data_IF_855264014845
#
_entry.id   IF_855264014845
#
_cell.length_a   1.000
_cell.length_b   1.000
_cell.length_c   1.000
_cell.angle_alpha   90.00
_cell.angle_beta   90.00
_cell.angle_gamma   90.00
#
_symmetry.space_group_name_H-M   'P 1'
#
loop_
_entity.id
_entity.type
_entity.pdbx_description
1 polymer ?
#
# COMPACT_ATOMS: atom_id res chain seq x y z
N UNK A 1 8.41 -16.81 16.70
CA UNK A 1 7.13 -16.33 15.38
C UNK A 1 8.08 -15.85 14.12
N UNK A 2 7.42 -16.45 13.01
CA UNK A 2 8.17 -15.28 11.98
C UNK A 2 7.69 -13.89 11.60
N UNK A 3 8.20 -12.99 11.68
CA UNK A 3 7.85 -11.43 11.30
C UNK A 3 7.35 -11.72 10.13
N UNK A 4 6.18 -10.75 10.55
CA UNK A 4 5.32 -10.53 9.44
C UNK A 4 4.79 -8.93 8.97
N UNK A 5 5.08 -8.04 7.93
CA UNK A 5 4.92 -6.88 7.88
C UNK A 5 3.64 -6.74 6.49
N UNK A 6 2.29 -6.28 6.88
CA UNK A 6 1.63 -6.21 6.32
C UNK A 6 1.62 -5.00 5.53
N UNK A 7 2.08 -4.75 4.14
CA UNK A 7 2.16 -3.29 3.69
C UNK A 7 0.94 -2.42 2.71
N UNK A 8 0.08 -3.00 3.12
CA UNK A 8 -0.71 -2.64 2.49
C UNK A 8 -2.40 -2.37 2.91
N UNK A 9 -2.82 -1.80 3.85
CA UNK A 9 -4.15 -2.37 4.50
C UNK A 9 -4.87 -0.86 4.81
N UNK A 10 -6.28 -1.13 5.10
CA UNK A 10 -7.61 -0.45 5.83
C UNK A 10 -8.01 -0.24 6.64
N UNK A 11 -8.46 1.03 7.07
CA UNK A 11 -9.67 1.16 7.85
C UNK A 11 -10.34 2.53 7.87
N UNK A 12 -11.35 2.67 8.47
CA UNK A 12 -12.44 4.00 8.03
C UNK A 12 -13.55 3.77 7.44
N UNK A 13 -13.96 4.73 6.07
CA UNK A 13 -15.28 4.26 5.46
C UNK A 13 -15.53 4.25 3.87
N UNK A 14 -15.64 2.96 3.81
CA UNK A 14 -15.36 2.70 2.70
C UNK A 14 -16.88 2.38 1.93
N UNK A 15 -17.27 3.01 1.03
CA UNK A 15 -18.69 3.70 0.50
C UNK A 15 -19.60 3.26 1.59
N UNK A 16 -20.63 2.33 1.96
CA UNK A 16 -21.48 2.58 2.62
C UNK A 16 -20.99 1.74 4.40
N UNK A 17 -19.93 1.13 3.97
CA UNK A 17 -19.29 0.39 5.33
C UNK A 17 -18.69 1.51 6.42
N UNK A 18 -18.23 0.71 7.78
CA UNK A 18 -17.52 1.47 8.13
C UNK A 18 -16.15 0.74 9.04
N UNK A 19 -15.02 0.37 8.49
CA UNK A 19 -14.26 -0.35 9.67
C UNK A 19 -13.71 0.08 10.46
N UNK A 20 -13.71 0.02 11.94
CA UNK A 20 -12.90 0.80 12.94
C UNK A 20 -11.78 0.34 13.07
N UNK A 21 -11.01 1.40 13.30
CA UNK A 21 -9.31 1.47 13.33
C UNK A 21 -9.22 0.12 14.33
N UNK A 22 -9.70 0.38 15.72
CA UNK A 22 -9.50 -0.85 16.60
C UNK A 22 -9.52 -2.37 16.05
N UNK A 23 -10.41 -2.13 15.77
CA UNK A 23 -10.94 -3.65 15.21
C UNK A 23 -10.50 -4.08 14.06
N UNK A 24 -10.15 -3.09 12.96
CA UNK A 24 -8.52 -3.65 12.19
C UNK A 24 -7.66 -4.30 13.05
N UNK A 25 -6.78 -3.35 13.69
CA UNK A 25 -5.64 -3.83 14.44
C UNK A 25 -5.92 -4.89 15.13
N UNK A 26 -7.00 -5.11 16.01
CA UNK A 26 -7.00 -6.21 16.60
C UNK A 26 -6.80 -7.75 16.22
N UNK A 27 -7.91 -7.08 14.63
CA UNK A 27 -7.90 -8.66 13.71
C UNK A 27 -6.30 -8.94 13.61
N UNK A 28 -5.67 -7.67 12.63
CA UNK A 28 -4.28 -8.14 12.23
C UNK A 28 -3.02 -8.63 13.24
N UNK A 29 -3.39 -8.55 14.68
CA UNK A 29 -2.80 -9.19 16.11
C UNK A 29 -2.92 -10.18 16.10
N UNK A 30 -4.34 -10.94 15.90
CA UNK A 30 -4.66 -12.06 15.85
C UNK A 30 -4.26 -12.88 14.79
N UNK A 31 -3.88 -12.64 13.38
CA UNK A 31 -2.93 -13.07 12.46
C UNK A 31 -1.30 -13.40 12.93
N UNK A 32 -1.17 -12.73 13.64
CA UNK A 32 0.26 -12.50 13.98
C UNK A 32 1.13 -11.52 13.32
N UNK A 33 0.70 -10.38 12.89
CA UNK A 33 1.16 -9.10 12.20
C UNK A 33 1.61 -8.56 13.22
N UNK A 34 2.92 -8.04 13.25
CA UNK A 34 3.98 -7.21 13.09
C UNK A 34 4.03 -5.75 13.69
N UNK A 35 4.15 -5.68 12.41
CA UNK A 35 4.01 -4.48 11.49
C UNK A 35 2.37 -4.00 10.25
N UNK A 36 1.96 -3.22 10.20
CA UNK A 36 0.79 -2.86 9.29
C UNK A 36 1.29 -1.63 8.77
N UNK A 37 1.34 -1.06 7.45
CA UNK A 37 1.49 0.08 6.76
C UNK A 37 0.15 0.21 6.47
N UNK A 38 -0.84 1.32 6.88
CA UNK A 38 -2.24 1.06 7.14
C UNK A 38 -2.96 2.64 6.79
N UNK A 39 -3.74 2.40 5.92
CA UNK A 39 -4.30 4.48 5.58
C UNK A 39 -5.83 4.15 5.62
N UNK A 40 -6.25 5.17 5.58
CA UNK A 40 -7.67 5.47 6.15
C UNK A 40 -8.42 5.48 4.89
N UNK A 41 -9.62 4.77 4.52
CA UNK A 41 -10.61 4.89 3.30
C UNK A 41 -11.35 6.18 3.84
N UNK A 42 -11.79 6.90 5.01
CA UNK A 42 -12.51 7.91 5.19
C UNK A 42 -11.84 8.67 4.04
N UNK A 43 -10.37 9.28 4.27
CA UNK A 43 -9.82 9.73 3.00
C UNK A 43 -10.70 9.96 1.66
N UNK A 44 -11.11 8.98 1.71
CA UNK A 44 -11.98 9.11 -0.31
C UNK A 44 -12.77 9.98 0.09
N UNK A 45 -14.14 10.60 1.54
CA UNK A 45 -15.19 11.13 1.51
C UNK A 45 -14.28 12.97 1.45
N UNK A 46 -13.11 12.88 1.48
CA UNK A 46 -12.70 14.12 1.93
C UNK A 46 -12.64 14.70 3.33
N UNK A 47 -12.62 13.67 4.11
CA UNK A 47 -13.06 13.74 5.84
C UNK A 47 -12.37 13.91 6.59
N UNK A 48 -11.04 14.85 6.25
CA UNK A 48 -9.94 14.97 7.15
C UNK A 48 -10.00 14.79 8.35
N UNK A 49 -10.83 16.07 9.17
CA UNK A 49 -10.86 16.04 10.75
C UNK A 49 -11.40 14.80 11.03
N UNK A 50 -11.61 13.51 10.36
CA UNK A 50 -12.57 12.23 10.92
C UNK A 50 -10.92 10.93 10.63
N UNK A 51 -10.64 11.34 9.81
CA UNK A 51 -8.74 10.88 9.04
C UNK A 51 -8.07 11.12 10.16
N UNK A 52 -7.59 12.46 10.53
CA UNK A 52 -6.86 12.33 11.85
C UNK A 52 -7.76 12.07 13.18
N UNK A 53 -8.70 11.96 13.49
CA UNK A 53 -9.46 11.20 14.91
C UNK A 53 -9.00 9.82 15.03
N UNK A 54 -8.96 9.07 13.77
CA UNK A 54 -9.24 7.64 13.54
C UNK A 54 -7.68 7.07 13.76
N UNK A 55 -6.49 8.14 13.25
CA UNK A 55 -5.30 7.70 13.51
C UNK A 55 -4.95 8.27 14.70
N UNK A 56 -5.75 9.29 15.41
CA UNK A 56 -4.89 9.69 16.74
C UNK A 56 -5.70 8.53 17.69
N UNK A 57 -6.71 7.94 17.39
CA UNK A 57 -6.64 6.71 18.25
C UNK A 57 -5.92 5.57 18.56
N UNK A 58 -5.60 5.25 17.49
CA UNK A 58 -4.51 4.34 17.17
C UNK A 58 -3.41 4.46 17.34
N UNK A 59 -2.82 5.52 17.85
CA UNK A 59 -1.50 6.02 17.43
C UNK A 59 -0.31 5.64 18.32
N UNK A 60 -0.56 4.82 19.49
CA UNK A 60 -0.46 4.10 20.42
C UNK A 60 -0.25 2.69 20.43
N UNK A 61 -0.47 2.54 19.39
CA UNK A 61 -0.75 1.02 18.77
C UNK A 61 0.91 0.23 18.33
N UNK A 62 1.36 -0.69 18.87
CA UNK A 62 2.67 -1.17 18.53
C UNK A 62 2.87 -1.56 17.00
N UNK A 63 3.86 -1.52 16.35
CA UNK A 63 4.13 -1.92 14.56
C UNK A 63 2.62 -0.98 13.77
N UNK A 64 2.44 0.17 14.33
CA UNK A 64 1.57 1.00 13.61
C UNK A 64 2.59 1.22 12.50
N UNK A 65 2.59 1.64 11.10
CA UNK A 65 3.07 2.37 10.14
C UNK A 65 2.31 3.15 9.56
N UNK A 66 1.34 4.10 9.51
CA UNK A 66 0.18 5.42 9.36
C UNK A 66 1.21 5.81 7.63
N UNK A 67 0.05 5.34 7.07
CA UNK A 67 0.19 5.96 4.92
C UNK A 67 -0.82 7.09 5.01
N UNK A 68 -0.02 7.83 4.34
CA UNK A 68 -0.95 9.09 3.80
C UNK A 68 -1.65 9.11 2.58
N UNK A 69 -2.50 9.29 2.58
CA UNK A 69 -3.18 8.91 1.16
C UNK A 69 -3.72 10.06 1.12
N UNK A 70 -3.33 10.67 0.15
CA UNK A 70 -3.41 12.21 -0.87
C UNK A 70 -4.12 11.99 -2.13
N UNK A 71 -5.10 13.02 -1.53
CA UNK A 71 -6.33 13.09 -2.95
C UNK A 71 -5.83 14.45 -3.54
N UNK A 72 -6.60 14.61 -4.66
CA UNK A 72 -6.62 15.88 -5.14
C UNK A 72 -6.79 17.52 -4.13
N UNK A 73 -8.32 17.22 -3.68
CA UNK A 73 -8.74 18.17 -2.50
C UNK A 73 -7.76 18.55 -1.35
N UNK A 74 -6.98 17.20 -0.56
CA UNK A 74 -5.87 17.64 0.15
C UNK A 74 -4.90 18.53 -0.24
N UNK A 75 -4.34 18.57 -1.75
CA UNK A 75 -3.48 19.58 -2.09
C UNK A 75 -4.12 20.47 -2.32
N UNK A 76 -5.01 21.08 -2.65
CA UNK A 76 -5.73 22.21 -2.82
C UNK A 76 -6.09 22.92 -1.23
N UNK A 77 -5.24 22.66 -0.31
CA UNK A 77 -4.65 23.55 1.02
C UNK A 77 -5.10 23.17 1.93
N UNK A 78 -5.45 21.55 1.71
CA UNK A 78 -5.88 20.99 3.08
C UNK A 78 -4.32 19.95 3.68
N UNK A 79 -3.51 19.92 2.86
CA UNK A 79 -2.41 19.19 3.23
C UNK A 79 -1.44 19.55 4.33
N UNK A 80 -1.27 20.61 4.54
CA UNK A 80 -0.63 21.18 5.97
C UNK A 80 -1.17 20.78 7.22
N UNK A 81 -2.17 20.30 7.45
CA UNK A 81 -2.70 19.84 8.16
C UNK A 81 -2.38 18.23 8.95
N UNK A 82 -2.25 17.73 7.71
CA UNK A 82 -1.50 16.17 7.71
C UNK A 82 -0.12 16.33 7.89
N UNK A 83 1.01 17.07 7.19
CA UNK A 83 1.73 17.70 7.64
C UNK A 83 2.34 17.96 8.98
N UNK A 84 2.06 18.70 9.62
CA UNK A 84 2.16 19.57 10.68
C UNK A 84 1.45 18.59 11.82
N UNK A 85 0.87 17.63 11.63
CA UNK A 85 0.25 16.73 12.72
C UNK A 85 0.98 15.79 13.15
N UNK A 86 1.49 15.40 14.70
CA UNK A 86 2.15 14.17 15.39
C UNK A 86 2.53 12.97 14.86
N UNK A 87 1.63 12.76 13.70
CA UNK A 87 1.57 11.35 13.03
C UNK A 87 3.05 11.44 12.33
N UNK A 88 3.70 9.95 12.76
CA UNK A 88 4.81 9.85 11.76
C UNK A 88 4.76 9.03 10.45
N UNK A 89 4.10 9.92 9.79
CA UNK A 89 3.69 8.97 8.19
C UNK A 89 4.96 8.12 7.49
N UNK A 90 4.77 7.27 6.87
CA UNK A 90 5.75 5.85 6.63
C UNK A 90 5.70 6.16 5.15
N UNK A 91 4.85 5.90 4.35
CA UNK A 91 4.44 6.04 2.92
C UNK A 91 3.10 6.61 2.55
N UNK A 92 3.48 7.43 1.82
CA UNK A 92 2.39 7.93 0.50
C UNK A 92 1.35 7.32 -0.27
N UNK A 93 0.29 7.28 -0.26
CA UNK A 93 -0.63 7.07 -1.35
C UNK A 93 -1.31 7.45 -1.97
N UNK A 94 -1.85 7.22 -3.25
CA UNK A 94 -2.56 7.91 -4.20
C UNK A 94 -3.43 7.05 -4.99
N UNK A 95 -4.92 7.15 -5.47
CA UNK A 95 -5.80 6.25 -6.02
C UNK A 95 -6.34 6.96 -6.98
N UNK A 96 -5.87 6.54 -8.67
CA UNK A 96 -5.96 7.02 -9.07
C UNK A 96 -8.04 6.80 -9.74
N UNK A 97 -8.10 5.73 -9.71
CA UNK A 97 -9.78 5.61 -9.73
C UNK A 97 -10.79 5.99 -8.61
N UNK A 98 -10.33 5.77 -7.15
CA UNK A 98 -11.47 6.50 -6.29
C UNK A 98 -11.91 7.71 -6.26
N UNK A 99 -10.41 8.57 -6.82
CA UNK A 99 -10.65 9.97 -6.37
C UNK A 99 -11.39 10.87 -7.61
N UNK A 100 -11.68 9.94 -8.78
CA UNK A 100 -12.44 10.53 -9.74
C UNK A 100 -11.39 11.68 -10.59
N UNK A 101 -10.41 11.88 -10.24
CA UNK A 101 -9.49 12.81 -10.98
C UNK A 101 -8.33 11.75 -11.84
N UNK A 102 -8.39 12.21 -13.07
CA UNK A 102 -6.82 11.50 -13.24
C UNK A 102 -5.54 12.05 -12.51
N UNK A 103 -5.14 11.11 -11.97
CA UNK A 103 -3.72 11.23 -11.58
C UNK A 103 -2.77 11.11 -12.89
N UNK A 104 -2.45 11.98 -13.44
CA UNK A 104 -1.81 11.85 -14.76
C UNK A 104 -0.29 11.58 -14.17
N UNK A 105 0.53 11.30 -14.69
CA UNK A 105 2.10 11.13 -14.67
C UNK A 105 2.77 12.37 -14.68
N UNK A 106 2.19 13.44 -15.72
CA UNK A 106 3.16 14.80 -16.34
C UNK A 106 2.37 15.85 -15.62
N UNK A 107 1.29 15.30 -15.22
CA UNK A 107 0.47 16.41 -14.29
C UNK A 107 1.09 17.40 -12.71
N UNK A 108 0.47 18.66 -12.77
CA UNK A 108 1.31 19.12 -11.62
C UNK A 108 0.59 18.82 -10.73
N UNK A 109 -0.41 17.94 -10.38
CA UNK A 109 -0.91 17.15 -9.11
C UNK A 109 -0.01 16.23 -8.99
N UNK A 110 0.13 15.05 -10.01
CA UNK A 110 1.22 14.17 -9.30
C UNK A 110 2.48 14.81 -8.99
N UNK A 111 2.91 15.79 -9.87
CA UNK A 111 4.78 16.04 -9.64
C UNK A 111 4.41 17.10 -8.14
N UNK A 112 3.79 17.90 -7.92
CA UNK A 112 3.43 18.19 -6.43
C UNK A 112 3.21 16.82 -5.29
N UNK A 113 2.67 15.92 -5.69
CA UNK A 113 3.20 14.24 -4.45
C UNK A 113 4.47 13.88 -4.55
N UNK A 114 5.10 13.98 -5.86
CA UNK A 114 6.36 13.73 -5.45
C UNK A 114 7.36 14.59 -4.94
N UNK A 115 7.28 15.67 -5.42
CA UNK A 115 7.72 16.87 -4.53
C UNK A 115 7.50 16.40 -3.07
N UNK A 116 6.37 16.55 -2.35
CA UNK A 116 5.96 16.04 -0.94
C UNK A 116 6.70 14.38 -0.43
N UNK A 117 6.55 13.47 -1.91
CA UNK A 117 7.54 12.35 -1.33
C UNK A 117 9.01 12.37 -1.26
N UNK A 118 9.18 13.52 -2.01
CA UNK A 118 11.08 13.80 -1.88
C UNK A 118 11.37 14.32 -0.07
N UNK A 119 10.09 15.88 -0.25
CA UNK A 119 10.58 16.30 1.13
C UNK A 119 10.69 15.42 2.54
N UNK A 120 9.39 14.37 2.35
CA UNK A 120 9.18 13.48 3.85
C UNK A 120 10.15 12.92 3.46
N UNK A 121 10.98 12.09 2.35
CA UNK A 121 11.75 11.32 2.28
C UNK A 121 10.75 9.70 2.30
N UNK A 122 9.65 9.86 1.53
CA UNK A 122 8.59 8.89 1.84
C UNK A 122 8.17 7.61 0.67
N UNK A 123 8.23 6.49 0.47
CA UNK A 123 7.68 6.22 -0.10
C UNK A 123 6.10 6.06 -1.01
N UNK A 124 6.23 6.04 -2.13
CA UNK A 124 4.77 6.66 -3.03
C UNK A 124 4.28 5.10 -3.09
N UNK A 125 3.52 4.26 -2.76
CA UNK A 125 2.34 3.65 -2.76
C UNK A 125 1.22 4.28 -4.07
N UNK A 126 1.59 3.60 -5.17
CA UNK A 126 0.05 4.13 -6.66
C UNK A 126 -0.81 2.85 -6.60
N UNK A 127 -2.07 2.90 -6.49
CA UNK A 127 -3.23 2.38 -7.03
C UNK A 127 -3.02 1.79 -8.52
N UNK A 128 -2.78 0.30 -8.61
CA UNK A 128 -3.10 0.07 -9.91
C UNK A 128 -4.09 -0.64 -10.14
N UNK A 129 -4.64 -0.80 -11.45
CA UNK A 129 -5.87 -1.48 -12.05
C UNK A 129 -5.61 -2.13 -13.63
N UNK A 130 -6.56 -2.28 -14.15
CA UNK A 130 -6.85 -2.44 -15.49
C UNK A 130 -7.51 -1.15 -16.24
N UNK A 131 -7.99 -0.87 -15.71
CA UNK A 131 -8.48 0.67 -16.44
C UNK A 131 -7.45 1.67 -16.75
N UNK A 132 -7.77 2.28 -17.82
CA UNK A 132 -7.14 3.17 -18.19
C UNK A 132 -6.54 4.48 -17.17
N UNK A 133 -7.12 4.65 -16.25
CA UNK A 133 -6.40 6.00 -15.67
C UNK A 133 -5.56 5.20 -14.56
N UNK A 134 -5.40 3.61 -14.42
CA UNK A 134 -4.68 3.36 -13.03
C UNK A 134 -3.47 2.02 -13.80
N UNK A 135 -3.19 1.86 -15.01
CA UNK A 135 -1.97 0.99 -15.35
C UNK A 135 -1.24 1.40 -14.94
N UNK A 136 -0.65 0.60 -15.00
CA UNK A 136 1.41 0.78 -14.09
C UNK A 136 1.93 0.52 -15.04
N UNK A 137 1.90 0.96 -16.40
CA UNK A 137 2.42 1.55 -17.55
C UNK A 137 2.60 2.58 -17.76
N UNK A 138 1.44 3.53 -17.03
CA UNK A 138 1.22 4.79 -17.24
C UNK A 138 2.58 5.50 -16.46
N UNK A 139 2.79 5.18 -15.11
CA UNK A 139 4.26 5.77 -14.36
C UNK A 139 5.30 5.34 -14.17
N UNK A 140 5.66 4.55 -15.43
CA UNK A 140 6.45 3.87 -15.46
C UNK A 140 7.85 5.09 -16.03
N UNK A 141 7.63 6.24 -16.33
CA UNK A 141 8.32 7.56 -17.15
C UNK A 141 8.45 8.15 -16.14
N UNK A 142 7.20 8.12 -14.57
CA UNK A 142 7.84 8.85 -14.12
C UNK A 142 8.94 8.08 -13.26
N UNK A 143 8.72 6.71 -12.85
CA UNK A 143 9.63 5.97 -11.79
C UNK A 143 10.81 5.96 -12.42
N UNK A 144 11.34 5.73 -13.79
CA UNK A 144 12.63 6.29 -14.69
C UNK A 144 13.34 7.76 -14.15
N UNK A 145 12.18 8.67 -14.56
CA UNK A 145 12.67 9.77 -14.35
C UNK A 145 12.95 10.65 -12.34
N UNK A 146 12.95 9.58 -11.39
CA UNK A 146 12.69 10.16 -9.90
C UNK A 146 13.17 8.95 -9.52
N UNK A 147 14.59 8.16 -9.83
CA UNK A 147 15.51 7.41 -8.97
C UNK A 147 15.69 7.25 -7.57
N UNK A 148 15.47 8.80 -7.11
CA UNK A 148 15.61 9.30 -5.68
C UNK A 148 14.03 9.02 -4.76
N UNK A 149 12.70 8.48 -5.53
CA UNK A 149 11.54 7.99 -5.19
C UNK A 149 11.50 6.64 -5.04
N UNK A 150 11.38 5.92 -4.24
CA UNK A 150 10.35 4.64 -4.03
C UNK A 150 8.95 4.47 -4.30
N UNK A 151 8.87 3.89 -5.43
CA UNK A 151 7.53 3.86 -6.05
C UNK A 151 7.17 2.21 -5.48
N UNK A 152 5.58 2.33 -4.80
CA UNK A 152 4.87 0.51 -4.75
C UNK A 152 3.99 0.74 -5.80
N UNK A 153 4.14 0.25 -6.92
CA UNK A 153 2.68 -0.33 -7.84
C UNK A 153 1.69 -1.22 -6.92
N UNK A 154 0.59 -1.04 -6.36
CA UNK A 154 -0.22 -2.12 -5.34
C UNK A 154 -0.76 -2.72 -6.36
N UNK A 155 -1.00 -4.00 -5.96
CA UNK A 155 -1.99 -4.68 -7.30
C UNK A 155 -0.86 -5.37 -7.82
N UNK A 156 0.55 -4.49 -8.44
CA UNK A 156 0.79 -5.52 -9.65
C UNK A 156 0.36 -5.55 -10.78
N UNK A 157 -0.73 -4.01 -11.83
CA UNK A 157 -1.35 -4.62 -12.27
C UNK A 157 -1.28 -3.34 -13.77
N UNK A 158 -1.43 -3.87 -15.29
CA UNK A 158 -1.49 -4.97 -15.79
C UNK A 158 -0.02 -5.72 -15.07
N UNK A 159 0.05 -6.93 -15.01
CA UNK A 159 1.28 -8.12 -14.87
C UNK A 159 2.04 -7.53 -15.35
N UNK A 160 1.76 -8.37 -16.62
CA UNK A 160 3.35 -7.49 -17.70
C UNK A 160 4.03 -6.05 -17.46
N UNK A 161 3.32 -5.50 -17.59
CA UNK A 161 3.91 -4.12 -17.22
C UNK A 161 4.70 -3.94 -15.59
N UNK A 162 3.72 -4.49 -14.64
CA UNK A 162 4.65 -4.54 -13.35
C UNK A 162 5.96 -5.27 -13.41
N UNK A 163 5.90 -6.47 -14.01
CA UNK A 163 6.95 -7.13 -13.85
C UNK A 163 8.33 -6.17 -14.93
N UNK A 164 7.78 -5.62 -15.76
CA UNK A 164 9.32 -5.56 -16.70
C UNK A 164 9.59 -3.57 -15.74
N UNK A 165 8.41 -3.02 -15.34
CA UNK A 165 8.72 -2.25 -14.11
C UNK A 165 9.48 -2.16 -13.15
N UNK A 166 9.71 -3.37 -12.46
CA UNK A 166 10.46 -4.09 -11.32
C UNK A 166 11.31 -4.59 -11.45
N UNK A 167 11.80 -4.86 -13.01
CA UNK A 167 12.61 -5.88 -13.77
C UNK A 167 13.99 -4.70 -13.75
N UNK A 168 12.98 -3.32 -14.46
CA UNK A 168 14.22 -2.41 -14.99
C UNK A 168 14.53 -1.42 -13.96
N UNK A 169 13.99 -0.93 -13.37
CA UNK A 169 14.05 -0.27 -12.45
C UNK A 169 14.13 -0.17 -10.42
N UNK A 170 15.48 0.14 -10.18
CA UNK A 170 16.02 -0.45 -8.80
C UNK A 170 14.98 0.39 -7.78
N UNK A 171 14.07 1.24 -8.08
CA UNK A 171 13.42 2.10 -7.29
C UNK A 171 12.05 1.76 -7.44
N UNK A 172 11.57 0.38 -8.05
CA UNK A 172 10.01 0.22 -8.11
C UNK A 172 10.06 -0.92 -7.96
N UNK A 173 9.16 -1.49 -6.85
CA UNK A 173 8.23 -2.12 -5.93
C UNK A 173 6.92 -2.53 -6.55
N UNK A 174 6.07 -3.90 -5.98
CA UNK A 174 4.66 -4.30 -5.72
C UNK A 174 4.25 -5.31 -4.86
N UNK A 175 2.86 -4.57 -4.38
CA UNK A 175 2.32 -5.67 -3.04
C UNK A 175 1.34 -6.45 -3.62
N UNK A 176 1.17 -7.56 -3.17
CA UNK A 176 0.60 -8.71 -2.75
C UNK A 176 -0.97 -8.42 -2.82
N UNK A 177 -1.58 -7.65 -2.42
CA UNK A 177 -2.91 -7.13 -2.26
C UNK A 177 -3.25 -7.27 -3.59
N UNK A 178 -4.93 -8.14 -3.70
CA UNK A 178 -5.20 -9.05 -4.66
C UNK A 178 -5.11 -9.11 -5.47
N UNK A 179 -3.58 -10.01 -5.54
CA UNK A 179 -2.82 -10.32 -6.99
C UNK A 179 -3.16 -11.78 -6.98
N UNK A 180 -3.76 -12.20 -7.96
CA UNK A 180 -3.90 -13.58 -7.68
C UNK A 180 -2.39 -14.67 -7.91
N UNK A 181 -1.97 -15.37 -6.78
CA UNK A 181 -1.33 -16.25 -6.58
C UNK A 181 0.08 -16.21 -7.55
N UNK A 182 -0.23 -16.77 -9.15
CA UNK A 182 0.20 -17.00 -10.50
C UNK A 182 0.86 -15.99 -10.35
N UNK A 183 0.42 -14.77 -10.52
CA UNK A 183 1.09 -13.66 -11.11
C UNK A 183 2.43 -13.35 -9.45
N UNK A 184 1.94 -13.39 -8.63
CA UNK A 184 2.95 -13.47 -7.37
C UNK A 184 4.15 -14.37 -7.84
N UNK A 185 3.64 -15.46 -7.99
CA UNK A 185 4.72 -16.64 -9.02
C UNK A 185 5.42 -16.40 -9.82
N UNK A 186 4.88 -15.42 -10.72
CA UNK A 186 5.77 -14.65 -12.13
C UNK A 186 6.73 -13.60 -11.41
N UNK A 187 6.76 -13.18 -10.12
CA UNK A 187 8.00 -12.53 -9.71
C UNK A 187 9.11 -13.28 -9.12
N UNK A 188 8.63 -14.12 -8.58
CA UNK A 188 9.59 -15.46 -7.48
C UNK A 188 10.10 -15.59 -8.66
N UNK A 189 9.50 -16.64 -9.80
CA UNK A 189 10.47 -16.93 -10.63
C UNK A 189 11.25 -16.33 -11.56
N UNK A 190 10.78 -14.98 -11.82
CA UNK A 190 11.56 -14.11 -12.65
C UNK A 190 12.70 -13.74 -11.39
N UNK A 191 13.16 -13.99 -10.56
CA UNK A 191 13.87 -13.31 -9.39
C UNK A 191 13.50 -12.13 -8.87
N UNK A 192 12.34 -11.37 -8.95
CA UNK A 192 12.04 -10.22 -8.43
C UNK A 192 11.14 -10.50 -7.21
N UNK A 193 11.26 -11.78 -6.19
CA UNK A 193 11.08 -11.87 -4.94
C UNK A 193 11.31 -10.32 -3.74
N UNK A 194 12.80 -10.25 -4.22
CA UNK A 194 13.09 -8.73 -3.47
C UNK A 194 12.41 -7.20 -4.04
N UNK A 195 11.49 -7.48 -4.59
CA UNK A 195 10.79 -6.16 -5.27
C UNK A 195 9.00 -6.32 -4.70
N UNK A 196 8.80 -7.52 -4.79
CA UNK A 196 7.78 -7.91 -3.64
C UNK A 196 7.18 -7.37 -2.73
N UNK A 197 6.29 -6.66 -1.83
CA UNK A 197 5.90 -6.27 -0.81
C UNK A 197 4.55 -7.47 -0.20
N UNK A 198 4.53 -7.89 1.29
CA UNK A 198 3.38 -8.58 1.39
C UNK A 198 2.33 -7.53 1.94
N UNK A 199 1.58 -7.50 1.20
CA UNK A 199 0.03 -6.45 1.43
C UNK A 199 -1.31 -7.78 0.70
N UNK A 200 -2.34 -7.09 1.63
CA UNK A 200 -3.51 -7.66 1.70
C UNK A 200 -5.10 -7.10 1.58
N UNK A 201 -4.63 -5.90 1.73
CA UNK A 201 -5.86 -4.79 1.10
C UNK A 201 -7.22 -5.07 2.07
N UNK A 202 -6.62 -5.56 3.42
CA UNK A 202 -7.78 -5.38 4.41
C UNK A 202 -7.73 -4.39 5.06
N UNK A 203 -9.47 -3.96 5.37
CA UNK A 203 -10.74 -4.98 5.30
C UNK A 203 -11.72 -4.74 3.50
N UNK A 204 -10.78 -4.81 2.70
CA UNK A 204 -11.39 -4.68 1.73
C UNK A 204 -12.26 -5.70 0.84
N UNK A 205 -11.48 -7.10 0.86
CA UNK A 205 -12.16 -8.34 0.60
C UNK A 205 -13.03 -8.43 1.40
N UNK A 206 -13.60 -8.27 2.43
CA UNK A 206 -14.66 -8.39 3.36
C UNK A 206 -15.76 -7.46 2.38
N UNK A 207 -15.77 -6.50 2.07
CA UNK A 207 -16.59 -5.44 1.24
C UNK A 207 -17.26 -6.43 -0.07
N UNK A 208 -16.29 -7.27 -0.50
CA UNK A 208 -16.96 -7.12 -1.54
C UNK A 208 -17.34 -8.80 -1.61
N UNK A 209 -17.05 -9.48 -0.53
CA UNK A 209 -17.67 -10.73 -0.18
C UNK A 209 -17.73 -10.36 1.70
N UNK A 210 -19.14 -10.05 2.16
CA UNK A 210 -18.94 -10.14 3.55
C UNK A 210 -19.50 -11.25 4.23
N UNK A 211 -19.24 -12.85 3.69
CA UNK A 211 -19.24 -13.91 4.48
C UNK A 211 -17.53 -14.04 4.10
N UNK A 212 -16.72 -14.19 4.13
CA UNK A 212 -15.31 -14.27 4.03
C UNK A 212 -14.96 -14.19 5.10
N UNK A 213 -14.70 -15.35 6.17
CA UNK A 213 -13.65 -15.07 6.50
C UNK A 213 -11.90 -14.41 6.71
N UNK A 214 -12.10 -13.41 7.38
CA UNK A 214 -10.49 -13.21 7.31
C UNK A 214 -9.69 -13.55 7.55
N UNK A 215 -9.28 -13.88 8.38
CA UNK A 215 -8.50 -15.80 9.41
C UNK A 215 -8.12 -16.49 8.13
N UNK A 216 -9.26 -17.15 7.68
CA UNK A 216 -8.71 -17.86 6.37
C UNK A 216 -7.82 -17.25 5.52
N UNK A 217 -8.84 -16.42 5.16
CA UNK A 217 -7.90 -15.84 3.71
C UNK A 217 -6.62 -14.99 4.29
N UNK A 218 -6.71 -15.00 5.19
CA UNK A 218 -4.91 -14.08 5.62
C UNK A 218 -4.24 -15.38 5.44
N UNK A 219 -4.39 -16.40 6.52
CA UNK A 219 -3.65 -17.37 6.47
C UNK A 219 -3.22 -18.17 5.02
N UNK A 220 -4.81 -18.79 4.34
CA UNK A 220 -4.51 -19.40 3.27
C UNK A 220 -3.86 -18.79 2.42
N UNK A 221 -3.93 -17.43 2.03
CA UNK A 221 -2.75 -16.38 1.38
C UNK A 221 -1.00 -16.60 1.80
N UNK A 222 -1.01 -16.37 2.82
CA UNK A 222 0.30 -16.99 3.59
C UNK A 222 0.63 -18.21 3.32
N UNK A 223 0.34 -19.07 3.76
CA UNK A 223 0.36 -20.57 2.86
C UNK A 223 0.76 -20.66 1.86
N UNK A 224 -0.25 -20.42 0.85
CA UNK A 224 -0.09 -20.19 -0.48
C UNK A 224 1.71 -19.64 -1.13
N UNK A 225 1.20 -18.37 -1.19
CA UNK A 225 3.00 -17.88 -0.75
C UNK A 225 4.02 -18.84 -0.62
N UNK A 226 4.05 -19.34 0.94
CA UNK A 226 5.03 -20.51 1.37
C UNK A 226 5.26 -21.09 0.41
N UNK A 227 4.40 -21.62 0.07
CA UNK A 227 4.16 -23.32 -0.80
C UNK A 227 5.00 -23.22 -2.06
N UNK A 228 5.20 -22.13 -2.39
CA UNK A 228 6.50 -21.98 -3.72
C UNK A 228 8.01 -21.14 -3.24
N UNK A 229 7.71 -20.17 -3.02
CA UNK A 229 9.03 -19.96 -2.41
C UNK A 229 9.56 -20.49 -1.22
N UNK A 230 11.35 -20.35 -1.98
CA UNK A 230 12.29 -20.91 -0.70
C UNK A 230 12.03 -20.03 0.62
N UNK A 231 13.16 -20.53 1.41
CA UNK A 231 12.63 -19.78 3.25
C UNK A 231 13.39 -17.88 2.89
N UNK A 232 14.47 -18.11 2.55
CA UNK A 232 14.69 -17.03 1.60
C UNK A 232 13.84 -15.60 0.98
N UNK A 233 13.16 -16.46 -0.08
CA UNK A 233 12.39 -16.08 -0.92
C UNK A 233 10.85 -15.23 0.08
N UNK A 234 10.54 -16.12 0.65
CA UNK A 234 9.70 -16.25 1.69
C UNK A 234 9.67 -14.88 2.57
N UNK A 235 10.55 -14.81 3.41
CA UNK A 235 11.11 -13.43 4.09
C UNK A 235 11.30 -12.71 3.50
N UNK A 236 12.22 -12.42 1.97
CA UNK A 236 11.84 -11.30 1.67
C UNK A 236 10.23 -10.41 1.34
N UNK A 237 9.48 -11.30 0.28
CA UNK A 237 8.01 -10.71 0.30
C UNK A 237 7.60 -11.02 2.27
N UNK A 238 7.38 -11.42 2.92
CA UNK A 238 6.70 -11.13 4.52
C UNK A 238 7.18 -10.40 5.32
N UNK A 239 8.31 -9.70 4.83
CA UNK A 239 8.97 -8.76 5.89
C UNK A 239 10.25 -7.73 5.70
N UNK A 240 11.45 -8.32 4.96
CA UNK A 240 12.96 -7.79 4.97
C UNK A 240 12.26 -6.88 4.09
N UNK A 241 11.77 -6.83 2.82
CA UNK A 241 11.28 -5.77 1.46
C UNK A 241 11.04 -4.56 2.19
N UNK A 242 9.68 -5.01 3.20
CA UNK A 242 9.13 -3.72 3.59
C UNK A 242 9.71 -3.15 4.78
N UNK A 243 10.61 -3.88 5.62
CA UNK A 243 11.22 -3.19 6.63
C UNK A 243 12.29 -2.50 6.20
N UNK A 244 13.19 -2.96 5.47
CA UNK A 244 14.17 -2.13 4.38
C UNK A 244 13.18 -0.92 3.89
N UNK A 245 12.52 -1.12 2.87
CA UNK A 245 11.70 0.32 2.21
C UNK A 245 11.45 1.12 3.34
N UNK A 246 10.42 0.84 4.61
CA UNK A 246 9.60 1.63 5.40
C UNK A 246 11.29 2.11 6.24
N UNK A 247 12.31 1.69 6.48
CA UNK A 247 13.18 2.08 7.09
C UNK A 247 12.78 1.46 9.10
N UNK A 248 12.39 0.37 9.24
CA UNK A 248 12.38 0.00 10.69
C UNK A 248 13.81 -0.73 10.99
N UNK A 249 13.80 -0.43 12.10
CA UNK A 249 14.89 -1.11 12.80
C UNK A 249 14.31 -2.49 13.51
#
# INVERSE_FOLDING_TARGET
>A
MQKVIDAHIHFGRFYDRYYKPDWVIKLLKQFGVNYFAISSTTTCSENYPKVKQEFESIRHESGLLPVMWITPYSLEGNIAWLLESDIKWKMLKIHPFLNKIEWRPNGSLFAEVLDIARELSLPLLIHTGHDECCRADLYEEAIKRNPDITFVLAHGRPIDSALDIAHRYDNAYVDTAFMPIDHIKRFVYSALSEKVLWGTDLCIPNYFDPDLDLCEYYNSRLHEVRSFCSDIQYEQITHENAQKLLNLE
#
